data_IF_716242371135
#
_entry.id   IF_716242371135
#
_cell.length_a   1.000
_cell.length_b   1.000
_cell.length_c   1.000
_cell.angle_alpha   90.00
_cell.angle_beta   90.00
_cell.angle_gamma   90.00
#
_symmetry.space_group_name_H-M   'P 1'
#
loop_
_entity.id
_entity.type
_entity.pdbx_description
1 polymer ?
#
# COMPACT_ATOMS: atom_id res chain seq x y z
N UNK A 1 15.25 -52.84 26.16
CA UNK A 1 14.69 -53.40 25.03
C UNK A 1 13.72 -54.24 25.58
N UNK A 2 12.31 -54.35 25.31
CA UNK A 2 11.43 -55.36 25.32
C UNK A 2 9.81 -55.10 24.75
N UNK A 3 9.12 -54.74 23.99
CA UNK A 3 7.84 -54.76 23.31
C UNK A 3 6.96 -55.43 23.45
N UNK A 4 5.68 -54.99 23.66
CA UNK A 4 4.29 -55.26 23.19
C UNK A 4 3.06 -54.60 23.77
N UNK A 5 2.21 -54.22 22.92
CA UNK A 5 1.48 -54.37 21.55
C UNK A 5 -0.42 -54.72 22.63
N UNK A 6 -0.68 -54.14 22.72
CA UNK A 6 -2.28 -54.79 22.41
C UNK A 6 -3.26 -53.45 22.33
N UNK A 7 -4.15 -53.22 21.73
CA UNK A 7 -4.74 -54.14 20.20
C UNK A 7 -5.48 -52.95 19.57
N UNK A 8 -5.96 -53.18 18.20
CA UNK A 8 -6.90 -52.21 17.16
C UNK A 8 -8.29 -52.78 17.48
N UNK A 9 -9.55 -52.36 17.59
CA UNK A 9 -10.60 -52.51 17.22
C UNK A 9 -11.22 -51.84 16.19
N UNK A 10 -11.04 -52.39 14.79
CA UNK A 10 -12.42 -51.38 13.96
C UNK A 10 -13.40 -52.34 13.84
N UNK A 11 -14.94 -51.80 13.38
CA UNK A 11 -15.33 -52.34 12.42
C UNK A 11 -16.92 -51.49 12.43
N UNK A 12 -16.95 -50.53 12.08
CA UNK A 12 -17.80 -50.55 10.49
C UNK A 12 -19.22 -50.18 10.64
N UNK A 13 -19.83 -49.19 9.95
CA UNK A 13 -20.95 -49.34 9.19
C UNK A 13 -21.29 -48.36 8.24
N UNK A 14 -21.65 -48.70 6.95
CA UNK A 14 -22.01 -47.47 6.24
C UNK A 14 -23.25 -46.81 6.38
N UNK A 15 -22.91 -45.25 5.50
CA UNK A 15 -23.79 -44.88 4.29
C UNK A 15 -24.21 -43.61 4.09
N UNK A 16 -24.19 -43.45 2.97
CA UNK A 16 -24.72 -42.20 2.27
C UNK A 16 -25.08 -40.43 2.52
N UNK A 17 -23.88 -40.05 1.87
CA UNK A 17 -24.27 -38.50 0.91
C UNK A 17 -25.21 -37.47 1.95
N UNK A 18 -24.13 -36.41 1.58
CA UNK A 18 -24.41 -34.91 1.40
C UNK A 18 -25.35 -33.69 1.51
N UNK A 19 -24.95 -32.83 1.72
CA UNK A 19 -25.55 -30.79 1.69
C UNK A 19 -26.17 -30.92 3.15
N UNK A 20 -25.72 -29.81 3.42
CA UNK A 20 -25.66 -28.35 3.73
C UNK A 20 -25.22 -27.71 4.90
N UNK A 21 -24.10 -26.49 4.82
CA UNK A 21 -23.39 -25.49 5.16
C UNK A 21 -24.26 -24.32 5.46
N UNK A 22 -24.69 -24.45 6.78
CA UNK A 22 -24.94 -22.61 6.64
C UNK A 22 -25.42 -22.62 8.54
N UNK A 23 -24.22 -21.74 8.89
CA UNK A 23 -24.24 -21.34 9.95
C UNK A 23 -24.94 -21.19 11.21
N UNK A 24 -24.20 -21.42 12.61
CA UNK A 24 -24.59 -20.56 13.85
C UNK A 24 -23.56 -21.06 14.92
N UNK A 25 -22.39 -19.64 14.89
CA UNK A 25 -21.62 -19.17 15.91
C UNK A 25 -21.68 -17.82 17.00
N UNK A 26 -23.22 -17.81 17.27
CA UNK A 26 -23.35 -16.91 18.28
C UNK A 26 -23.02 -17.77 19.89
N UNK A 27 -21.95 -17.33 20.12
CA UNK A 27 -22.39 -16.82 21.90
C UNK A 27 -21.09 -16.29 22.23
N UNK A 28 -21.18 -14.72 22.19
CA UNK A 28 -19.96 -14.55 22.91
C UNK A 28 -19.17 -12.80 22.82
N UNK A 29 -20.36 -12.15 22.11
CA UNK A 29 -20.87 -11.05 21.80
C UNK A 29 -21.69 -10.31 22.99
N UNK A 30 -20.95 -9.58 24.12
CA UNK A 30 -21.72 -8.59 24.89
C UNK A 30 -20.03 -7.52 25.58
N UNK A 31 -19.94 -6.71 24.72
CA UNK A 31 -20.56 -5.68 24.74
C UNK A 31 -19.67 -4.01 25.30
N UNK A 32 -18.69 -3.73 24.98
CA UNK A 32 -18.30 -2.23 25.03
C UNK A 32 -17.83 -1.56 24.23
N UNK A 33 -19.11 -0.44 23.71
CA UNK A 33 -18.86 0.36 23.21
C UNK A 33 -17.20 1.62 23.11
N UNK A 34 -16.32 0.85 22.49
CA UNK A 34 -15.59 2.14 22.96
C UNK A 34 -15.22 3.34 21.82
N UNK A 35 -16.46 4.24 22.45
CA UNK A 35 -15.75 5.57 22.54
C UNK A 35 -14.25 5.87 21.84
N UNK A 36 -14.76 6.00 20.54
CA UNK A 36 -12.81 6.76 20.33
C UNK A 36 -12.76 7.76 20.87
N UNK A 37 -12.21 8.20 22.03
CA UNK A 37 -11.21 8.97 23.01
C UNK A 37 -9.93 9.13 21.81
N UNK A 38 -9.48 10.16 21.64
CA UNK A 38 -8.56 11.22 20.74
C UNK A 38 -7.27 10.41 21.92
N UNK A 39 -6.55 9.78 22.14
CA UNK A 39 -5.22 9.13 22.53
C UNK A 39 -4.58 7.93 22.09
N UNK A 40 -4.42 7.44 20.76
CA UNK A 40 -3.53 6.78 20.91
C UNK A 40 -2.48 6.87 19.33
N UNK A 41 -1.73 7.86 19.81
CA UNK A 41 -0.54 8.09 18.73
C UNK A 41 1.02 7.69 19.55
N UNK A 42 1.38 7.45 20.93
CA UNK A 42 2.14 7.14 21.83
C UNK A 42 2.86 5.26 21.74
N UNK A 43 2.24 4.67 20.97
CA UNK A 43 2.73 3.56 21.68
C UNK A 43 3.47 2.83 20.77
N UNK A 44 4.14 3.60 18.72
CA UNK A 44 4.88 2.59 18.24
C UNK A 44 5.99 3.05 17.96
N UNK A 45 6.32 4.35 18.51
CA UNK A 45 7.51 4.61 18.60
C UNK A 45 9.16 3.62 18.43
N UNK A 46 8.89 2.74 19.45
CA UNK A 46 10.32 2.05 19.06
C UNK A 46 10.75 0.83 18.12
N UNK A 47 9.93 1.05 17.39
CA UNK A 47 10.17 -0.01 15.95
C UNK A 47 10.59 0.92 14.82
N UNK A 48 10.44 2.09 15.24
CA UNK A 48 10.42 3.54 14.15
C UNK A 48 12.10 3.37 13.48
N UNK A 49 12.59 2.88 12.60
CA UNK A 49 13.79 2.72 12.11
C UNK A 49 14.23 3.92 11.61
N UNK A 50 13.62 4.78 10.72
CA UNK A 50 13.97 5.67 10.19
C UNK A 50 12.29 6.64 9.79
N UNK A 51 12.15 7.94 9.57
CA UNK A 51 11.00 8.76 10.02
C UNK A 51 10.62 9.05 8.05
N UNK A 52 9.61 9.58 7.77
CA UNK A 52 9.41 9.75 6.19
C UNK A 52 10.43 11.17 5.86
N UNK A 53 10.48 11.90 6.78
CA UNK A 53 11.50 13.66 6.55
C UNK A 53 13.03 13.03 7.01
N UNK A 54 13.32 12.14 7.49
CA UNK A 54 15.01 11.99 7.22
C UNK A 54 15.04 10.88 5.86
N UNK A 55 14.24 10.08 5.35
CA UNK A 55 15.00 9.73 3.81
C UNK A 55 14.08 10.51 2.87
N UNK A 56 13.09 11.24 2.80
CA UNK A 56 13.67 12.44 2.23
C UNK A 56 14.58 13.25 1.94
N UNK A 57 15.10 13.45 3.24
CA UNK A 57 16.31 14.10 2.76
C UNK A 57 17.87 13.44 2.36
N UNK A 58 17.74 12.36 3.26
CA UNK A 58 18.52 11.30 2.48
C UNK A 58 18.44 11.39 1.08
N UNK A 59 17.27 10.85 0.43
CA UNK A 59 16.91 10.87 -0.86
C UNK A 59 17.79 11.65 -1.44
N UNK A 60 17.27 13.16 -1.45
CA UNK A 60 17.93 14.51 -1.60
C UNK A 60 19.38 14.32 -1.70
N UNK A 61 19.92 14.09 -0.69
CA UNK A 61 21.54 14.04 -0.35
C UNK A 61 22.07 13.93 -0.97
N UNK A 62 21.73 12.07 -1.48
CA UNK A 62 22.35 11.29 -2.82
C UNK A 62 21.92 11.77 -4.04
N UNK A 63 20.97 12.70 -4.00
CA UNK A 63 20.35 12.90 -5.55
C UNK A 63 19.87 12.21 -6.43
N UNK A 64 18.86 11.69 -5.75
CA UNK A 64 17.78 10.54 -6.02
C UNK A 64 17.37 11.40 -6.87
N UNK A 65 16.51 10.35 -8.18
CA UNK A 65 15.76 11.37 -9.09
C UNK A 65 13.93 10.74 -8.81
N UNK A 66 13.21 11.72 -9.08
CA UNK A 66 11.52 11.29 -9.03
C UNK A 66 10.84 10.87 -7.56
N UNK A 67 11.45 11.45 -7.00
CA UNK A 67 11.06 10.76 -5.68
C UNK A 67 9.27 11.25 -5.75
N UNK A 68 8.72 9.90 -4.89
CA UNK A 68 7.08 9.99 -4.79
C UNK A 68 6.71 9.23 -3.33
N UNK A 69 6.28 9.90 -2.81
CA UNK A 69 5.69 9.82 -1.55
C UNK A 69 3.95 9.23 -1.75
N UNK A 70 4.11 8.23 -1.55
CA UNK A 70 2.43 7.29 -1.50
C UNK A 70 1.59 6.68 -0.10
N UNK A 71 0.70 7.44 0.79
CA UNK A 71 0.48 7.03 1.44
C UNK A 71 -0.02 5.63 1.79
N UNK A 72 -0.08 5.04 2.29
CA UNK A 72 -0.85 3.58 2.13
C UNK A 72 -1.44 2.88 3.53
N UNK A 73 -2.32 2.51 3.66
CA UNK A 73 -3.30 2.31 4.87
C UNK A 73 -3.02 0.69 5.79
N UNK A 74 -2.64 -0.03 4.81
CA UNK A 74 -2.89 -1.55 5.33
C UNK A 74 -1.70 -2.50 5.74
N UNK A 75 -0.30 -1.71 5.19
CA UNK A 75 1.11 -3.01 5.35
C UNK A 75 2.24 -1.96 6.23
N UNK A 76 1.92 -0.75 5.78
CA UNK A 76 3.26 0.29 5.90
C UNK A 76 1.90 1.57 6.03
N UNK A 77 2.58 2.73 6.84
CA UNK A 77 1.89 4.15 6.03
C UNK A 77 2.60 4.99 5.40
N UNK A 78 3.63 4.56 4.91
CA UNK A 78 4.28 5.40 3.60
C UNK A 78 5.24 4.18 2.98
N UNK A 79 4.67 4.53 1.56
CA UNK A 79 5.74 3.61 0.36
C UNK A 79 6.24 4.94 -0.38
N UNK A 80 7.16 4.90 -0.70
CA UNK A 80 8.51 6.16 -1.34
C UNK A 80 8.83 5.09 -2.25
N UNK A 81 9.24 5.89 -3.88
CA UNK A 81 9.11 5.39 -4.44
C UNK A 81 10.61 6.45 -4.97
N UNK A 82 11.83 6.10 -5.70
CA UNK A 82 13.01 6.73 -5.70
C UNK A 82 13.68 6.26 -7.30
N UNK A 83 13.74 6.94 -7.68
CA UNK A 83 14.50 6.55 -9.21
C UNK A 83 16.40 6.70 -8.73
N UNK A 84 17.20 5.28 -9.43
CA UNK A 84 18.57 5.83 -9.62
C UNK A 84 18.67 5.92 -10.67
N UNK A 85 19.65 7.07 -11.47
CA UNK A 85 20.25 6.94 -12.88
C UNK A 85 21.16 5.42 -12.86
N UNK A 86 21.56 4.51 -12.17
CA UNK A 86 22.22 3.66 -12.87
C UNK A 86 22.11 2.83 -11.42
N UNK A 87 22.58 1.19 -11.56
CA UNK A 87 22.53 -0.03 -10.62
C UNK A 87 23.48 0.67 -9.48
N UNK A 88 24.57 1.00 -9.64
CA UNK A 88 25.21 1.49 -8.76
C UNK A 88 24.97 2.47 -7.68
N UNK A 89 23.92 3.48 -8.75
CA UNK A 89 23.33 4.69 -7.78
C UNK A 89 22.17 4.22 -7.10
N UNK A 90 21.16 3.32 -7.24
CA UNK A 90 20.21 2.79 -6.30
C UNK A 90 21.12 1.81 -5.21
N UNK A 91 22.29 1.08 -5.94
CA UNK A 91 22.80 0.50 -4.72
C UNK A 91 23.37 1.42 -3.55
N UNK A 92 23.92 2.84 -4.21
CA UNK A 92 24.23 4.08 -2.83
C UNK A 92 23.45 4.30 -2.40
N UNK A 93 22.49 4.67 -2.71
CA UNK A 93 20.72 5.38 -2.09
C UNK A 93 20.30 3.76 -0.59
N UNK A 94 20.21 2.56 -0.97
CA UNK A 94 20.03 1.98 0.07
C UNK A 94 21.03 2.06 0.36
N UNK A 95 22.26 1.90 0.69
CA UNK A 95 23.49 1.86 1.68
C UNK A 95 23.53 3.33 2.59
N UNK A 96 23.06 4.32 1.94
CA UNK A 96 22.83 5.31 2.51
C UNK A 96 21.48 5.62 3.94
N UNK A 97 20.47 5.08 3.31
CA UNK A 97 19.39 4.84 4.08
C UNK A 97 20.03 3.40 5.29
N UNK A 98 20.81 2.78 4.68
CA UNK A 98 21.24 1.27 5.57
C UNK A 98 22.00 2.24 7.28
N UNK A 99 22.86 2.82 6.70
CA UNK A 99 24.04 4.17 6.96
C UNK A 99 23.44 5.02 8.68
N UNK A 100 22.38 5.34 8.06
CA UNK A 100 21.65 6.39 9.00
C UNK A 100 20.45 5.63 9.69
N UNK A 101 20.39 4.30 9.17
CA UNK A 101 19.59 3.68 10.05
C UNK A 101 20.29 3.34 11.31
N UNK A 102 21.38 2.49 10.94
CA UNK A 102 22.61 1.96 12.05
C UNK A 102 23.18 3.41 13.02
N UNK A 103 23.67 4.75 12.53
CA UNK A 103 24.00 5.97 13.09
C UNK A 103 22.62 5.82 14.40
N UNK A 104 21.34 6.13 13.73
CA UNK A 104 20.20 6.11 14.35
C UNK A 104 20.41 5.45 15.94
N UNK A 105 20.95 4.17 15.88
CA UNK A 105 20.77 3.35 16.77
C UNK A 105 21.73 3.02 17.25
N UNK A 106 23.38 3.87 17.47
CA UNK A 106 24.72 3.60 18.00
C UNK A 106 24.09 4.17 19.53
N UNK A 107 24.56 3.23 20.24
CA UNK A 107 24.07 3.04 21.52
C UNK A 107 22.76 2.48 22.29
N UNK A 108 21.99 1.75 21.24
CA UNK A 108 21.27 0.97 21.73
C UNK A 108 21.67 -0.38 22.00
N UNK A 109 20.66 -0.86 23.22
CA UNK A 109 21.04 -2.29 23.84
C UNK A 109 20.46 -3.40 22.59
N UNK A 110 19.50 -3.06 21.63
CA UNK A 110 20.29 -3.70 20.68
C UNK A 110 19.74 -3.25 19.24
N UNK A 111 20.69 -3.56 18.15
CA UNK A 111 20.64 -2.96 16.57
C UNK A 111 19.60 -4.04 16.22
N UNK A 112 18.66 -2.74 15.34
CA UNK A 112 17.62 -3.38 14.36
C UNK A 112 18.06 -2.82 13.41
N UNK A 113 18.34 -3.81 12.25
CA UNK A 113 18.50 -3.32 10.69
C UNK A 113 17.56 -3.13 10.01
N UNK A 114 17.21 -2.62 9.19
CA UNK A 114 15.90 -2.49 8.27
C UNK A 114 16.37 -3.96 7.44
N UNK A 115 15.15 -3.98 6.57
CA UNK A 115 15.30 -5.60 5.69
C UNK A 115 15.60 -5.00 4.63
N UNK A 116 16.52 -5.29 3.76
CA UNK A 116 16.70 -5.07 2.32
C UNK A 116 17.10 -6.57 1.34
N UNK A 117 16.00 -5.82 0.46
CA UNK A 117 16.16 -6.52 -0.62
C UNK A 117 16.56 -6.15 -1.99
N UNK A 118 17.10 -7.48 -2.71
CA UNK A 118 17.64 -7.18 -4.21
C UNK A 118 18.95 -6.21 -3.85
N UNK A 119 19.58 -5.94 -3.06
CA UNK A 119 20.89 -4.94 -3.19
C UNK A 119 21.95 -5.64 -3.84
N UNK A 120 22.03 -6.63 -4.08
CA UNK A 120 23.03 -7.39 -5.34
C UNK A 120 22.84 -6.92 -6.39
N UNK A 121 21.85 -6.96 -6.97
CA UNK A 121 21.44 -7.03 -7.85
C UNK A 121 21.39 -5.07 -8.73
N UNK A 122 20.82 -4.64 -7.74
CA UNK A 122 20.91 -3.17 -7.80
C UNK A 122 19.92 -2.52 -9.23
N UNK A 123 18.94 -3.67 -9.81
CA UNK A 123 18.32 -2.90 -10.30
C UNK A 123 17.04 -2.29 -9.59
N UNK A 124 16.54 -3.19 -8.67
CA UNK A 124 15.86 -2.74 -7.81
C UNK A 124 15.98 -3.22 -6.40
N UNK A 125 16.21 -2.51 -5.27
CA UNK A 125 16.07 -2.94 -4.19
C UNK A 125 15.06 -1.90 -2.88
N UNK A 126 14.43 -2.81 -1.86
CA UNK A 126 13.62 -2.77 -1.03
C UNK A 126 14.07 -2.44 -0.17
N UNK A 127 13.58 -1.16 0.92
CA UNK A 127 14.38 -1.09 2.15
C UNK A 127 12.69 -0.71 3.01
N UNK A 128 12.64 -2.01 4.13
CA UNK A 128 11.16 -2.18 4.47
C UNK A 128 12.01 -1.41 5.97
N UNK A 129 11.74 -0.10 6.76
CA UNK A 129 12.00 0.48 7.92
C UNK A 129 11.05 0.17 8.84
N UNK A 130 9.60 -0.45 8.79
CA UNK A 130 8.81 -1.11 9.55
C UNK A 130 7.50 0.12 9.06
N UNK A 131 7.54 1.40 9.64
CA UNK A 131 6.52 2.35 9.02
C UNK A 131 6.72 2.81 7.70
N UNK A 132 7.55 3.13 7.15
CA UNK A 132 8.04 3.17 6.01
C UNK A 132 8.52 2.34 5.04
N UNK A 133 8.48 2.16 3.79
CA UNK A 133 8.67 1.04 2.92
C UNK A 133 9.34 1.80 1.32
N UNK A 134 10.72 1.92 1.53
CA UNK A 134 11.20 2.63 0.25
C UNK A 134 11.66 1.65 -0.97
N UNK A 135 11.28 1.87 -1.98
CA UNK A 135 11.59 1.22 -3.58
C UNK A 135 12.47 2.07 -4.30
N UNK A 136 13.78 1.75 -4.16
CA UNK A 136 14.42 2.18 -5.07
C UNK A 136 14.85 1.49 -6.54
N UNK A 137 14.43 2.38 -7.20
CA UNK A 137 14.30 1.31 -8.56
C UNK A 137 15.42 2.00 -9.86
N UNK A 138 15.69 1.30 -10.68
CA UNK A 138 16.55 2.06 -11.93
C UNK A 138 15.12 2.46 -12.68
N UNK A 139 15.75 3.36 -13.62
CA UNK A 139 14.80 4.33 -14.42
C UNK A 139 13.98 3.40 -15.28
N UNK A 140 14.64 2.08 -16.25
CA UNK A 140 14.19 0.99 -16.95
C UNK A 140 13.23 0.50 -16.38
N UNK A 141 13.67 -0.16 -14.82
CA UNK A 141 12.81 -0.65 -13.90
C UNK A 141 11.46 -0.44 -13.49
N UNK A 142 11.56 0.89 -13.41
CA UNK A 142 10.72 2.31 -12.92
C UNK A 142 9.54 1.74 -14.01
N UNK A 143 9.99 2.20 -15.21
CA UNK A 143 8.94 2.41 -16.01
C UNK A 143 8.29 1.09 -16.21
N UNK A 144 8.97 -0.15 -16.39
CA UNK A 144 8.68 -1.58 -16.44
C UNK A 144 7.69 -1.87 -15.05
N UNK A 145 7.91 -2.02 -14.14
CA UNK A 145 6.88 -2.01 -13.52
C UNK A 145 5.72 -1.35 -13.04
N UNK A 146 5.81 0.29 -12.88
CA UNK A 146 4.88 1.42 -13.04
C UNK A 146 4.05 1.22 -11.65
N UNK A 147 4.61 1.01 -10.38
CA UNK A 147 4.31 0.51 -9.41
C UNK A 147 3.14 2.15 -8.73
N UNK A 148 3.77 3.23 -9.36
CA UNK A 148 2.52 4.58 -8.85
C UNK A 148 1.11 3.85 -9.40
N UNK A 149 1.01 3.19 -10.69
CA UNK A 149 -0.36 3.11 -10.96
C UNK A 149 -0.99 1.97 -10.19
N UNK A 150 -0.32 1.14 -9.38
CA UNK A 150 -0.85 0.01 -8.29
C UNK A 150 -1.44 1.07 -7.15
N UNK A 151 -0.58 1.81 -6.94
CA UNK A 151 -1.08 1.95 -5.23
C UNK A 151 -1.45 3.44 -5.48
N UNK A 152 -1.95 4.45 -6.77
CA UNK A 152 -2.45 5.51 -6.68
C UNK A 152 -4.15 5.39 -7.09
N UNK A 153 -4.30 3.87 -7.14
CA UNK A 153 -5.65 3.58 -8.49
C UNK A 153 -7.01 3.62 -6.39
N UNK A 154 -6.54 4.79 -5.80
CA UNK A 154 -7.47 5.30 -4.55
C UNK A 154 -8.07 6.34 -4.54
N UNK A 155 -7.56 6.97 -5.63
CA UNK A 155 -7.91 7.96 -5.48
C UNK A 155 -8.68 7.97 -7.05
N UNK A 156 -10.52 7.12 -6.62
CA UNK A 156 -11.16 7.47 -8.07
C UNK A 156 -11.58 8.79 -8.51
N UNK A 157 -11.32 9.06 -9.76
CA UNK A 157 -11.85 10.37 -10.12
C UNK A 157 -13.11 10.22 -9.38
N UNK A 158 -12.86 11.60 -8.55
CA UNK A 158 -14.75 11.67 -7.99
C UNK A 158 -15.48 11.90 -9.28
N UNK A 159 -16.21 10.50 -8.81
CA UNK A 159 -17.74 10.53 -9.56
C UNK A 159 -18.46 12.26 -9.64
N UNK A 160 -18.17 12.44 -10.97
CA UNK A 160 -19.07 14.37 -10.66
C UNK A 160 -20.33 14.22 -10.07
N UNK A 161 -20.34 14.69 -8.63
CA UNK A 161 -21.29 14.82 -8.03
C UNK A 161 -22.68 14.87 -8.68
N UNK A 162 -23.50 14.02 -8.70
CA UNK A 162 -24.78 14.16 -9.26
C UNK A 162 -25.51 15.40 -9.56
N UNK A 163 -24.79 16.60 -8.86
CA UNK A 163 -25.30 17.96 -9.04
C UNK A 163 -24.47 18.54 -10.25
N UNK A 164 -23.28 18.07 -9.96
CA UNK A 164 -21.86 18.51 -11.32
C UNK A 164 -23.18 18.11 -12.81
N UNK A 165 -23.40 16.37 -12.67
CA UNK A 165 -23.65 16.58 -13.93
C UNK A 165 -24.83 17.18 -14.50
N UNK A 166 -26.01 17.29 -13.43
CA UNK A 166 -27.62 17.93 -13.56
C UNK A 166 -26.91 19.42 -14.08
N UNK A 167 -26.31 19.89 -13.97
CA UNK A 167 -25.17 21.51 -14.42
C UNK A 167 -24.59 21.63 -15.99
N UNK A 168 -24.63 20.35 -15.91
CA UNK A 168 -23.94 19.78 -17.41
C UNK A 168 -25.12 19.72 -18.61
N UNK A 169 -25.69 19.58 -17.93
CA UNK A 169 -27.24 18.83 -18.67
C UNK A 169 -27.92 20.13 -19.03
N UNK A 170 -28.04 20.92 -18.07
CA UNK A 170 -29.15 22.67 -18.01
C UNK A 170 -28.28 23.14 -19.36
N UNK A 171 -26.99 22.93 -19.74
CA UNK A 171 -26.43 23.83 -20.08
C UNK A 171 -26.68 23.42 -21.70
N UNK A 172 -26.79 22.43 -21.78
CA UNK A 172 -27.24 21.29 -23.26
C UNK A 172 -28.55 21.65 -23.54
N UNK A 173 -29.12 22.91 -24.21
CA UNK A 173 -30.60 23.16 -24.64
C UNK A 173 -30.28 24.02 -26.09
N UNK A 174 -30.06 23.40 -27.37
CA UNK A 174 -30.18 23.56 -28.45
C UNK A 174 -30.79 25.11 -28.74
N UNK A 175 -30.30 26.32 -28.84
CA UNK A 175 -31.25 27.24 -28.66
C UNK A 175 -32.23 26.85 -30.45
N UNK A 176 -33.16 26.90 -30.50
CA UNK A 176 -33.82 26.68 -31.44
C UNK A 176 -34.03 28.02 -32.32
N UNK A 177 -33.72 27.65 -33.27
CA UNK A 177 -33.35 29.05 -34.50
C UNK A 177 -34.59 28.93 -35.23
N UNK A 178 -35.66 29.06 -34.58
CA UNK A 178 -36.97 28.97 -35.44
C UNK A 178 -37.19 30.51 -35.61
N UNK A 179 -37.29 31.04 -36.86
CA UNK A 179 -38.43 31.65 -37.70
C UNK A 179 -37.82 32.95 -38.43
N UNK A 180 -38.04 32.82 -39.58
CA UNK A 180 -38.26 33.73 -40.67
C UNK A 180 -38.65 33.28 -41.95
N UNK A 181 -39.82 32.55 -41.98
CA UNK A 181 -40.04 32.19 -43.36
C UNK A 181 -40.66 33.66 -43.74
N UNK A 182 -39.76 33.50 -45.05
CA UNK A 182 -40.19 34.97 -46.13
C UNK A 182 -41.33 34.54 -46.92
N UNK A 183 -42.17 35.49 -47.66
CA UNK A 183 -43.16 34.66 -48.31
C UNK A 183 -42.56 34.85 -49.64
N UNK A 184 -43.68 33.71 -50.09
CA UNK A 184 -43.70 33.88 -51.64
C UNK A 184 -44.52 34.86 -52.51
N UNK A 185 -44.19 35.25 -53.46
CA UNK A 185 -45.05 36.38 -54.28
C UNK A 185 -44.94 35.75 -55.81
N UNK A 186 -46.31 35.50 -56.51
CA UNK A 186 -46.49 35.08 -57.64
C UNK A 186 -45.67 35.74 -58.92
#
# INVERSE_FOLDING_TARGET
MLAALRSRALLHHSSSSSFSNLQQWKLGFLGLERTRSSSSIESNKATELLNLQEIEQILSDVKADDIRVIPVRQHCDFMVIATGRSTWHVKNIAQALIYKAKQKQKGAQRISLPSVEGQEGGKWVVIDSGTVIVHALDEKARAYYNLESLWTTETSPKEPSSQELENAFVKIRPKNNSKKSVQMSS
#
